data_IF_068001223883
#
_entry.id   IF_068001223883
#
_cell.length_a   1.000
_cell.length_b   1.000
_cell.length_c   1.000
_cell.angle_alpha   90.00
_cell.angle_beta   90.00
_cell.angle_gamma   90.00
#
_symmetry.space_group_name_H-M   'P 1'
#
loop_
_entity.id
_entity.type
_entity.pdbx_description
1 polymer ?
#
# COMPACT_ATOMS: atom_id res chain seq x y z
N UNK A 1 -12.93 -0.85 -32.13
CA UNK A 1 -12.21 -2.14 -31.63
C UNK A 1 -13.45 -3.55 -32.26
N UNK A 2 -14.36 -3.08 -33.39
CA UNK A 2 -14.36 -4.55 -33.75
C UNK A 2 -14.16 -5.17 -35.13
N UNK A 3 -12.65 -3.83 -35.39
CA UNK A 3 -11.87 -4.39 -36.62
C UNK A 3 -11.04 -5.71 -36.03
N UNK A 4 -10.93 -5.90 -34.90
CA UNK A 4 -9.87 -6.79 -34.80
C UNK A 4 -10.06 -8.12 -33.86
N UNK A 5 -11.18 -8.28 -33.56
CA UNK A 5 -11.63 -9.64 -33.01
C UNK A 5 -11.19 -9.65 -31.58
N UNK A 6 -10.39 -8.99 -30.91
CA UNK A 6 -10.05 -9.49 -29.86
C UNK A 6 -10.74 -8.69 -28.77
N UNK A 7 -10.85 -9.76 -27.46
CA UNK A 7 -12.11 -9.34 -26.36
C UNK A 7 -10.77 -8.08 -25.40
N UNK A 8 -11.42 -7.18 -24.64
CA UNK A 8 -10.78 -6.36 -24.37
C UNK A 8 -11.18 -6.30 -22.62
N UNK A 9 -10.14 -6.69 -21.99
CA UNK A 9 -10.03 -6.82 -19.88
C UNK A 9 -9.64 -5.33 -19.51
N UNK A 10 -10.40 -4.93 -18.43
CA UNK A 10 -10.21 -4.08 -17.74
C UNK A 10 -9.45 -4.03 -16.78
N UNK A 11 -8.32 -3.44 -16.61
CA UNK A 11 -7.94 -3.25 -15.26
C UNK A 11 -8.75 -2.28 -14.36
N UNK A 12 -9.37 -2.31 -12.90
CA UNK A 12 -10.49 -2.01 -12.54
C UNK A 12 -9.91 -1.52 -10.66
N UNK A 13 -9.74 -0.59 -9.72
CA UNK A 13 -9.94 -0.39 -8.42
C UNK A 13 -10.56 -1.85 -7.69
N UNK A 14 -9.98 -2.49 -7.35
CA UNK A 14 -11.28 -3.87 -6.33
C UNK A 14 -11.83 -3.33 -5.53
N UNK A 15 -11.59 -2.05 -4.83
CA UNK A 15 -12.88 -1.04 -3.92
C UNK A 15 -14.18 -0.75 -4.72
N UNK A 16 -13.88 -0.50 -6.32
CA UNK A 16 -15.35 -0.16 -7.10
C UNK A 16 -15.97 -1.50 -7.15
N UNK A 17 -15.25 -2.47 -7.13
CA UNK A 17 -15.37 -3.84 -7.36
C UNK A 17 -17.04 -4.18 -6.27
N UNK A 18 -16.42 -3.71 -5.02
CA UNK A 18 -17.00 -3.97 -3.68
C UNK A 18 -18.72 -3.52 -4.00
N UNK A 19 -18.76 -2.05 -4.60
CA UNK A 19 -20.07 -1.52 -4.62
C UNK A 19 -21.01 -2.34 -5.65
N UNK A 20 -22.16 -2.87 -5.36
CA UNK A 20 -23.19 -3.32 -6.10
C UNK A 20 -23.49 -2.69 -7.52
N UNK A 21 -23.88 -1.37 -6.95
CA UNK A 21 -24.06 -1.05 -8.86
C UNK A 21 -22.87 -0.61 -9.79
N UNK A 22 -21.38 -0.68 -9.47
CA UNK A 22 -20.73 -0.56 -10.24
C UNK A 22 -20.09 -1.69 -10.34
N UNK A 23 -19.92 -2.70 -9.67
CA UNK A 23 -19.51 -4.54 -10.10
C UNK A 23 -20.81 -5.06 -10.83
N UNK A 24 -22.14 -4.45 -11.03
CA UNK A 24 -23.04 -4.99 -12.18
C UNK A 24 -22.22 -4.45 -13.64
N UNK A 25 -22.12 -2.89 -13.47
CA UNK A 25 -21.59 -2.65 -15.32
C UNK A 25 -20.45 -3.48 -15.35
N UNK A 26 -19.29 -3.23 -14.37
CA UNK A 26 -18.05 -3.65 -14.28
C UNK A 26 -18.46 -5.32 -14.87
N UNK A 27 -18.62 -6.01 -14.57
CA UNK A 27 -18.84 -7.76 -14.91
C UNK A 27 -19.35 -7.78 -16.43
N UNK A 28 -19.54 -6.40 -16.98
CA UNK A 28 -20.04 -6.86 -18.66
C UNK A 28 -18.60 -6.50 -19.34
N UNK A 29 -17.61 -6.16 -18.72
CA UNK A 29 -16.76 -5.61 -19.21
C UNK A 29 -15.51 -6.13 -19.06
N UNK A 30 -15.15 -7.34 -18.53
CA UNK A 30 -14.09 -8.29 -18.20
C UNK A 30 -12.79 -7.98 -17.19
N UNK A 31 -13.65 -7.33 -15.87
CA UNK A 31 -12.77 -6.91 -14.78
C UNK A 31 -11.55 -7.60 -14.52
N UNK A 32 -10.41 -7.02 -14.43
CA UNK A 32 -9.42 -7.48 -13.92
C UNK A 32 -9.14 -6.92 -12.23
N UNK A 33 -9.55 -7.21 -11.21
CA UNK A 33 -10.06 -6.01 -10.12
C UNK A 33 -8.06 -6.03 -9.69
N UNK A 34 -7.87 -4.67 -9.23
CA UNK A 34 -6.42 -4.34 -8.49
C UNK A 34 -6.64 -3.77 -7.26
N UNK A 35 -6.27 -4.61 -6.41
CA UNK A 35 -5.96 -4.34 -5.28
C UNK A 35 -5.19 -2.94 -4.95
N UNK A 36 -5.03 -2.15 -3.94
CA UNK A 36 -4.20 -1.21 -3.85
C UNK A 36 -4.26 -0.94 -2.49
N UNK A 37 -2.26 -0.73 -2.14
CA UNK A 37 -2.11 -0.79 -0.36
C UNK A 37 -2.73 0.69 -0.06
N UNK A 38 -3.13 1.62 -0.33
CA UNK A 38 -3.92 2.57 -0.42
C UNK A 38 -5.21 2.65 0.22
N UNK A 39 -5.89 1.58 -0.35
CA UNK A 39 -7.75 1.45 -0.10
C UNK A 39 -7.54 0.25 0.66
N UNK A 40 -6.85 -0.04 0.85
CA UNK A 40 -6.70 -1.27 2.74
C UNK A 40 -5.82 -0.54 3.70
N UNK A 41 -5.67 0.70 3.53
CA UNK A 41 -5.08 1.27 4.48
C UNK A 41 -5.58 1.92 5.75
N UNK A 42 -5.62 1.60 7.08
CA UNK A 42 -6.40 1.16 8.46
C UNK A 42 -5.32 2.43 9.34
N UNK A 43 -6.34 3.27 10.13
CA UNK A 43 -5.41 4.28 11.03
C UNK A 43 -5.22 2.61 12.16
N UNK A 44 -4.04 3.07 12.84
CA UNK A 44 -3.29 2.86 13.72
C UNK A 44 -3.70 3.20 15.09
N UNK A 45 -3.66 1.55 15.72
CA UNK A 45 -4.55 2.34 17.10
C UNK A 45 -3.02 2.36 18.13
N UNK A 46 -3.67 3.41 19.06
CA UNK A 46 -2.52 3.64 19.99
C UNK A 46 -1.31 5.34 19.09
N UNK A 47 0.31 4.94 19.63
CA UNK A 47 0.85 6.23 19.11
C UNK A 47 2.05 5.07 18.92
N UNK A 48 2.80 5.56 18.09
CA UNK A 48 4.70 4.89 17.61
C UNK A 48 5.53 5.47 18.25
N UNK A 49 6.50 5.26 18.60
CA UNK A 49 7.91 5.94 19.40
C UNK A 49 9.15 5.22 18.97
N UNK A 50 10.48 5.75 18.84
CA UNK A 50 11.50 4.65 18.11
C UNK A 50 12.35 4.58 19.96
N UNK A 51 12.86 3.75 20.28
CA UNK A 51 12.78 3.09 21.74
C UNK A 51 14.17 4.27 21.80
N UNK A 52 15.63 3.93 21.39
CA UNK A 52 16.70 4.66 21.05
C UNK A 52 17.25 4.65 19.83
N UNK A 53 17.43 5.95 19.26
CA UNK A 53 18.59 6.18 18.20
C UNK A 53 19.70 5.59 18.08
N UNK A 54 20.45 5.95 19.17
CA UNK A 54 22.45 5.46 19.24
C UNK A 54 22.14 3.86 19.03
N UNK A 55 21.58 2.84 20.23
CA UNK A 55 21.61 1.72 20.96
C UNK A 55 20.34 0.54 19.87
N UNK A 56 19.31 1.54 19.81
CA UNK A 56 18.67 0.26 18.85
C UNK A 56 17.63 0.64 18.09
N UNK A 57 18.22 1.22 16.94
CA UNK A 57 17.83 2.40 16.17
C UNK A 57 16.66 1.56 15.25
N UNK A 58 16.39 0.16 15.33
CA UNK A 58 15.42 -0.41 14.16
C UNK A 58 14.34 -1.03 15.74
N UNK A 59 14.11 -0.77 16.54
CA UNK A 59 13.05 -1.03 18.13
C UNK A 59 12.12 0.12 17.77
N UNK A 60 10.64 -0.36 17.16
CA UNK A 60 9.63 0.64 17.92
C UNK A 60 8.76 -0.24 18.76
N UNK A 61 8.73 1.30 19.83
CA UNK A 61 7.83 1.02 20.98
C UNK A 61 6.44 1.52 20.22
N UNK A 62 5.17 1.02 21.06
CA UNK A 62 4.00 1.06 21.01
C UNK A 62 3.39 1.84 22.78
N UNK A 63 2.64 2.75 22.52
CA UNK A 63 1.77 3.05 23.46
C UNK A 63 0.71 3.11 22.86
N UNK A 64 -0.23 2.05 24.00
CA UNK A 64 -2.26 1.69 23.50
C UNK A 64 -1.86 1.16 22.18
N UNK A 65 -0.68 0.35 21.77
CA UNK A 65 -0.98 -0.47 20.52
C UNK A 65 -1.68 -1.55 20.46
N UNK A 66 -2.05 -2.20 19.46
CA UNK A 66 -2.19 -3.52 19.38
C UNK A 66 -1.77 -4.43 17.65
N UNK A 67 -0.18 -4.07 17.88
CA UNK A 67 0.57 -4.38 16.27
C UNK A 67 -0.20 -6.14 16.79
N UNK A 68 0.09 -6.89 16.85
CA UNK A 68 -0.28 -7.95 16.79
C UNK A 68 -1.58 -8.63 16.00
N UNK A 69 -2.49 -7.18 15.87
CA UNK A 69 -3.85 -7.25 15.45
C UNK A 69 -4.18 -6.77 13.78
N UNK A 70 -3.17 -5.55 14.34
CA UNK A 70 -3.18 -4.35 12.74
C UNK A 70 -2.21 -4.31 12.10
N UNK A 71 -0.76 -5.39 12.33
CA UNK A 71 0.22 -5.34 11.66
C UNK A 71 1.04 -7.05 11.50
N UNK A 72 1.24 -7.37 10.35
CA UNK A 72 1.96 -8.43 9.80
C UNK A 72 3.18 -7.88 9.69
N UNK A 73 4.25 -9.24 9.40
CA UNK A 73 5.70 -8.89 8.90
C UNK A 73 5.50 -8.76 7.14
N UNK A 74 6.08 -7.51 6.67
CA UNK A 74 6.31 -6.89 5.21
C UNK A 74 4.93 -6.22 5.17
N UNK A 75 4.13 -5.82 6.31
CA UNK A 75 3.08 -4.68 6.41
C UNK A 75 4.24 -3.04 6.37
N UNK A 76 3.35 -2.29 5.98
CA UNK A 76 4.16 -0.63 6.02
C UNK A 76 3.24 0.21 6.79
N UNK A 77 4.37 0.88 7.49
CA UNK A 77 3.22 1.87 8.42
C UNK A 77 4.16 3.05 7.65
N UNK A 78 2.37 3.92 7.77
CA UNK A 78 2.76 5.17 7.28
C UNK A 78 3.13 6.29 8.37
N UNK A 79 3.68 7.37 8.15
CA UNK A 79 3.60 9.04 9.34
C UNK A 79 3.09 9.72 9.01
N UNK A 80 2.34 10.40 9.67
CA UNK A 80 1.64 11.55 9.54
C UNK A 80 2.53 12.50 8.32
N UNK A 81 1.24 13.51 7.86
CA UNK A 81 1.77 14.22 7.40
C UNK A 81 2.67 13.95 5.80
N UNK A 82 2.25 12.76 5.79
CA UNK A 82 3.54 12.17 4.86
C UNK A 82 4.63 12.09 5.16
N UNK A 83 5.43 11.91 6.22
CA UNK A 83 6.89 12.14 6.91
C UNK A 83 7.76 11.58 6.90
N UNK A 84 7.13 9.88 6.44
CA UNK A 84 7.59 8.59 6.15
C UNK A 84 6.83 7.36 5.78
N UNK A 85 7.46 6.03 5.03
CA UNK A 85 7.02 5.06 5.25
C UNK A 85 7.90 4.23 5.65
N UNK A 86 7.59 2.91 6.95
CA UNK A 86 8.62 2.54 7.43
C UNK A 86 8.04 0.84 7.20
N UNK A 87 8.70 0.10 6.95
CA UNK A 87 8.39 -1.21 6.74
C UNK A 87 8.46 -2.11 7.97
N UNK A 88 7.69 -2.84 8.01
CA UNK A 88 7.88 -4.18 9.42
C UNK A 88 8.66 -5.25 8.88
N UNK A 89 9.39 -5.42 9.78
CA UNK A 89 10.18 -6.77 9.89
C UNK A 89 9.90 -8.04 10.33
N UNK A 90 9.11 -7.57 11.58
CA UNK A 90 8.74 -8.51 12.70
C UNK A 90 7.86 -7.70 13.72
N UNK A 91 6.97 -8.40 14.04
CA UNK A 91 5.99 -8.11 15.38
C UNK A 91 6.83 -8.89 16.30
N UNK A 92 6.89 -8.44 17.31
CA UNK A 92 7.40 -8.80 18.99
C UNK A 92 6.21 -9.14 19.66
N UNK A 93 5.38 -7.72 20.03
CA UNK A 93 4.75 -7.96 21.06
C UNK A 93 3.26 -6.93 20.44
N UNK A 94 2.47 -6.60 20.99
CA UNK A 94 0.98 -5.56 20.88
C UNK A 94 2.08 -4.29 21.12
N UNK A 95 3.23 -4.12 21.45
CA UNK A 95 3.42 -2.85 22.23
C UNK A 95 4.96 -2.48 21.59
N UNK A 96 5.66 -4.15 21.07
CA UNK A 96 6.79 -3.83 20.12
C UNK A 96 7.15 -4.51 19.08
N UNK A 97 7.62 -4.04 18.16
CA UNK A 97 7.65 -4.70 16.72
C UNK A 97 9.44 -3.69 15.93
N UNK A 98 9.94 -4.56 15.09
CA UNK A 98 11.08 -4.39 14.64
C UNK A 98 10.65 -3.78 13.10
N UNK A 99 11.65 -3.33 12.48
CA UNK A 99 11.47 -2.45 10.97
C UNK A 99 12.54 -3.18 10.49
N UNK A 100 12.44 -3.44 8.99
CA UNK A 100 13.40 -3.51 8.54
C UNK A 100 15.05 -2.80 8.09
N UNK A 101 14.76 -1.67 7.93
CA UNK A 101 15.58 -0.46 7.93
C UNK A 101 15.63 0.52 8.46
N UNK A 102 17.09 0.96 9.06
CA UNK A 102 16.64 2.29 9.37
C UNK A 102 15.90 3.50 9.32
N UNK A 103 15.77 4.40 10.17
CA UNK A 103 15.05 5.81 9.18
C UNK A 103 16.12 6.53 9.22
N UNK A 104 16.51 6.92 7.96
CA UNK A 104 17.18 7.77 7.20
C UNK A 104 16.72 9.36 7.22
N UNK A 105 15.20 9.14 7.02
CA UNK A 105 14.54 10.81 6.98
C UNK A 105 14.57 11.52 8.28
N UNK A 106 15.06 12.72 8.26
CA UNK A 106 15.11 13.52 9.51
C UNK A 106 13.77 14.06 9.86
N UNK A 107 12.83 13.97 8.84
CA UNK A 107 11.29 14.27 9.04
C UNK A 107 10.65 13.12 9.74
N UNK A 108 10.87 11.96 9.17
CA UNK A 108 10.13 10.81 10.08
C UNK A 108 10.90 10.34 11.83
N UNK A 109 12.02 10.99 11.76
CA UNK A 109 12.67 10.85 13.17
C UNK A 109 12.36 11.71 13.93
N UNK A 110 11.37 13.12 13.65
CA UNK A 110 11.22 14.11 14.33
C UNK A 110 9.94 13.77 15.03
N UNK A 111 9.21 13.21 14.24
CA UNK A 111 8.03 12.40 14.91
C UNK A 111 8.09 11.27 15.96
N UNK A 112 9.24 10.37 15.89
CA UNK A 112 9.28 9.12 16.00
C UNK A 112 10.13 9.15 17.29
N UNK A 113 10.86 10.31 17.25
CA UNK A 113 11.63 10.44 18.45
C UNK A 113 10.43 11.73 20.03
N UNK A 114 9.02 11.69 19.74
CA UNK A 114 8.10 12.68 20.55
C UNK A 114 7.85 11.75 21.42
N UNK A 115 7.98 12.55 22.35
CA UNK A 115 8.09 11.81 24.29
C UNK A 115 6.57 11.52 24.08
N UNK A 116 5.67 12.14 23.43
CA UNK A 116 4.06 12.03 23.77
C UNK A 116 3.63 10.97 22.06
N UNK A 117 4.60 10.45 21.56
CA UNK A 117 4.45 9.40 20.74
C UNK A 117 3.67 9.63 19.42
N UNK A 118 3.46 9.43 18.11
CA UNK A 118 3.19 9.49 16.81
C UNK A 118 2.08 8.86 16.34
N UNK A 119 0.55 9.14 15.89
CA UNK A 119 0.08 8.52 15.19
C UNK A 119 0.61 8.12 13.92
N UNK A 120 -0.28 6.89 13.55
CA UNK A 120 0.42 6.17 12.56
C UNK A 120 -0.83 5.66 11.44
N UNK A 121 -0.54 4.90 10.24
CA UNK A 121 -1.51 4.09 9.56
C UNK A 121 -0.51 3.14 9.37
N UNK A 122 -1.66 1.60 9.10
CA UNK A 122 -1.19 0.19 8.76
C UNK A 122 -1.58 0.32 7.45
N UNK A 123 -0.61 0.31 6.44
CA UNK A 123 -0.55 -0.40 4.69
C UNK A 123 -0.61 -1.78 4.73
N UNK A 124 -1.26 -3.10 4.48
CA UNK A 124 -0.88 -4.07 4.62
C UNK A 124 -0.28 -4.39 3.66
N UNK A 125 0.73 -5.48 3.13
CA UNK A 125 1.56 -5.55 2.16
C UNK A 125 0.66 -6.27 1.24
N UNK A 126 0.45 -5.76 -0.04
CA UNK A 126 -0.86 -6.91 -1.24
C UNK A 126 0.29 -7.29 -2.01
N UNK A 127 -0.21 -8.82 -2.27
CA UNK A 127 0.75 -9.75 -3.55
C UNK A 127 0.28 -9.48 -4.64
N UNK A 128 0.95 -9.27 -5.48
CA UNK A 128 0.43 -8.41 -6.86
C UNK A 128 0.74 -9.88 -7.81
N UNK A 129 1.12 -10.81 -7.68
CA UNK A 129 1.69 -11.55 -8.45
C UNK A 129 0.49 -12.10 -9.27
N UNK A 130 -0.83 -12.43 -8.56
CA UNK A 130 -2.19 -12.72 -9.00
C UNK A 130 -2.52 -11.98 -10.30
N UNK A 131 -2.28 -10.35 -10.49
CA UNK A 131 -2.90 -8.93 -11.28
C UNK A 131 -2.22 -9.26 -12.38
N UNK A 132 -0.47 -9.66 -12.29
CA UNK A 132 0.42 -10.27 -13.28
C UNK A 132 0.19 -11.40 -14.11
N UNK A 133 -0.20 -12.52 -13.27
CA UNK A 133 -0.36 -13.58 -13.54
C UNK A 133 -1.87 -13.94 -14.72
N UNK A 134 -2.67 -13.00 -14.30
CA UNK A 134 -3.58 -12.71 -14.87
C UNK A 134 -3.47 -11.74 -16.00
N UNK A 135 -3.07 -10.77 -16.27
CA UNK A 135 -2.32 -10.01 -17.43
C UNK A 135 -1.77 -10.58 -18.35
N UNK A 136 -0.62 -11.35 -17.71
CA UNK A 136 -0.06 -12.24 -18.59
C UNK A 136 -0.74 -13.44 -19.45
N UNK A 137 -1.87 -13.59 -18.70
CA UNK A 137 -2.97 -14.56 -19.66
C UNK A 137 -3.05 -14.15 -20.59
N UNK A 138 -4.21 -13.20 -20.37
CA UNK A 138 -4.76 -12.31 -21.12
C UNK A 138 -3.52 -12.00 -22.50
N UNK A 139 -2.70 -11.37 -22.16
CA UNK A 139 -1.74 -11.37 -23.55
C UNK A 139 -1.23 -12.40 -23.78
N UNK A 140 -1.13 -13.10 -23.48
CA UNK A 140 -0.63 -14.77 -24.42
C UNK A 140 -2.00 -14.90 -25.04
N UNK A 141 -3.15 -15.21 -24.42
CA UNK A 141 -4.07 -15.37 -25.20
C UNK A 141 -4.80 -14.45 -26.45
N UNK A 142 -3.62 -13.32 -26.52
CA UNK A 142 -3.77 -12.56 -28.15
C UNK A 142 -5.24 -11.12 -27.64
N UNK A 143 -5.06 -11.37 -26.08
CA UNK A 143 -6.45 -10.67 -25.75
C UNK A 143 -5.64 -9.17 -25.86
N UNK A 144 -6.47 -7.81 -24.91
CA UNK A 144 -5.85 -6.70 -25.10
C UNK A 144 -6.46 -6.24 -23.58
N UNK A 145 -5.37 -5.44 -22.83
CA UNK A 145 -5.78 -5.04 -21.35
C UNK A 145 -5.59 -3.35 -21.94
N UNK A 146 -7.02 -2.89 -21.15
CA UNK A 146 -7.38 -1.74 -20.94
C UNK A 146 -7.00 -1.21 -19.52
N UNK A 147 -6.43 -0.07 -19.12
CA UNK A 147 -6.27 1.04 -18.02
C UNK A 147 -7.28 1.99 -18.14
N UNK A 148 -8.10 2.14 -17.08
CA UNK A 148 -8.33 3.25 -16.96
C UNK A 148 -7.71 4.43 -16.43
N UNK A 149 -7.56 5.55 -17.19
CA UNK A 149 -6.99 6.89 -16.40
C UNK A 149 -7.06 7.07 -15.39
N UNK A 150 -6.59 6.15 -14.19
CA UNK A 150 -7.01 6.47 -13.28
C UNK A 150 -6.59 8.20 -12.50
N UNK A 151 -7.13 9.53 -12.35
CA UNK A 151 -6.71 10.65 -12.38
C UNK A 151 -6.17 10.59 -10.82
N UNK A 152 -4.89 11.16 -10.55
CA UNK A 152 -4.01 11.46 -9.75
C UNK A 152 -2.16 11.74 -9.72
N UNK A 153 -1.99 10.80 -10.60
CA UNK A 153 -0.35 11.02 -11.54
C UNK A 153 -0.29 11.29 -12.66
N UNK A 154 -1.01 10.62 -13.73
CA UNK A 154 -1.19 11.35 -15.12
C UNK A 154 -1.42 12.62 -15.51
N UNK A 155 -1.14 13.46 -14.59
CA UNK A 155 -1.19 15.55 -14.56
C UNK A 155 0.07 15.65 -13.49
N UNK A 156 1.30 14.98 -13.95
CA UNK A 156 2.60 15.32 -13.40
C UNK A 156 2.97 16.22 -15.39
N UNK A 157 2.84 17.20 -15.27
CA UNK A 157 3.26 18.09 -16.50
C UNK A 157 4.60 17.91 -16.74
N UNK A 158 5.85 17.44 -16.05
CA UNK A 158 7.17 16.77 -15.49
C UNK A 158 7.23 15.87 -15.61
N UNK A 159 8.20 15.63 -16.42
CA UNK A 159 9.13 14.01 -16.94
C UNK A 159 9.39 13.62 -15.86
N UNK A 160 9.21 11.51 -15.62
CA UNK A 160 10.01 11.45 -14.94
C UNK A 160 11.68 11.50 -15.12
N UNK A 161 12.47 11.60 -13.81
CA UNK A 161 13.35 12.00 -14.17
C UNK A 161 14.36 10.55 -14.79
N UNK A 162 15.09 10.94 -15.73
CA UNK A 162 15.84 10.08 -16.65
C UNK A 162 16.79 9.33 -15.18
N UNK A 163 17.18 8.20 -14.89
CA UNK A 163 17.72 7.49 -14.76
C UNK A 163 19.08 7.05 -15.24
#
# INVERSE_FOLDING_TARGET
>A
MRECNRRVSFLIAAKSMRQKAIRFLASMVHPIPVERPQDLAETGKGRIQLLNLKTEPLRIIGIDTKFTQQLRPTDTILLPKGSGKIQVDRVISDTELIIHSEIKDKRALKHLVNENGTSYKCLPHIDQDSVYERVYSELNNGQCITIFPEGGSHDRAEMLPFK
#
